data_IF_013598249029
#
_entry.id   IF_013598249029
#
_cell.length_a   1.000
_cell.length_b   1.000
_cell.length_c   1.000
_cell.angle_alpha   90.00
_cell.angle_beta   90.00
_cell.angle_gamma   90.00
#
_symmetry.space_group_name_H-M   'P 1'
#
loop_
_entity.id
_entity.type
_entity.pdbx_description
1 polymer ?
#
# COMPACT_ATOMS: atom_id res chain seq x y z
N UNK A 1 -6.38 -4.09 10.93
CA UNK A 1 -5.09 -4.31 11.84
C UNK A 1 -4.95 -3.22 12.74
N UNK A 2 -4.12 -4.06 13.99
CA UNK A 2 -3.40 -3.52 14.86
C UNK A 2 -2.43 -2.84 14.93
N UNK A 3 -1.96 -1.75 14.70
CA UNK A 3 -0.44 -0.93 14.18
C UNK A 3 0.34 -0.60 15.83
N UNK A 4 1.07 -0.40 16.50
CA UNK A 4 1.88 -0.14 17.43
C UNK A 4 2.81 -0.63 17.88
N UNK A 5 3.37 0.14 19.09
CA UNK A 5 4.24 -0.75 19.97
C UNK A 5 3.50 -2.18 20.41
N UNK A 6 4.46 -3.21 20.46
CA UNK A 6 4.23 -4.65 20.92
C UNK A 6 5.06 -5.37 21.61
N UNK A 7 4.32 -5.66 22.82
CA UNK A 7 5.63 -6.38 23.67
C UNK A 7 6.02 -7.95 22.88
N UNK A 8 7.11 -8.06 22.50
CA UNK A 8 7.82 -9.30 22.09
C UNK A 8 7.03 -10.51 22.13
N UNK A 9 6.46 -10.75 23.56
CA UNK A 9 5.56 -12.13 24.02
C UNK A 9 4.14 -12.30 23.03
N UNK A 10 3.75 -11.18 22.62
CA UNK A 10 2.48 -11.14 21.91
C UNK A 10 2.81 -10.70 20.54
N UNK A 11 4.14 -10.59 20.10
CA UNK A 11 4.15 -10.21 18.59
C UNK A 11 4.65 -11.29 17.62
N UNK A 12 4.63 -12.27 17.80
CA UNK A 12 3.83 -13.57 16.90
C UNK A 12 3.35 -13.64 16.16
N UNK A 13 3.83 -13.61 14.62
CA UNK A 13 3.04 -13.47 13.56
C UNK A 13 2.76 -12.04 13.41
N UNK A 14 3.23 -11.04 14.16
CA UNK A 14 3.52 -9.62 13.37
C UNK A 14 4.37 -9.27 12.63
N UNK A 15 3.94 -8.22 11.59
CA UNK A 15 4.72 -7.66 10.74
C UNK A 15 5.97 -6.47 10.88
N UNK A 16 7.09 -6.55 10.86
CA UNK A 16 7.56 -5.61 11.62
C UNK A 16 7.33 -4.03 10.68
N UNK A 17 7.24 -3.20 11.41
CA UNK A 17 6.89 -1.62 10.72
C UNK A 17 8.35 -0.94 10.42
N UNK A 18 8.90 -1.55 11.39
CA UNK A 18 10.75 -1.22 10.75
C UNK A 18 11.76 -2.22 11.00
N UNK A 19 12.92 -2.02 10.60
CA UNK A 19 13.85 -2.86 10.74
C UNK A 19 14.62 -3.31 11.93
N UNK A 20 14.69 -4.07 12.71
CA UNK A 20 15.73 -4.44 13.77
C UNK A 20 16.63 -4.40 13.56
N UNK A 21 17.76 -4.23 14.16
CA UNK A 21 19.18 -5.07 14.17
C UNK A 21 19.64 -6.01 15.45
N UNK A 22 20.20 -7.23 14.93
CA UNK A 22 20.49 -7.90 16.04
C UNK A 22 21.55 -8.06 15.92
N UNK A 23 23.07 -8.71 17.29
CA UNK A 23 24.20 -9.54 16.95
C UNK A 23 24.33 -10.50 16.05
N UNK A 24 22.88 -10.96 15.96
CA UNK A 24 22.98 -11.99 14.50
C UNK A 24 22.90 -11.82 13.56
N UNK A 25 22.14 -10.81 13.29
CA UNK A 25 21.71 -9.93 11.91
C UNK A 25 21.04 -8.67 12.12
N UNK A 26 20.03 -8.93 10.61
CA UNK A 26 18.78 -7.76 10.80
C UNK A 26 17.46 -8.36 10.32
N UNK A 27 16.65 -8.65 10.99
CA UNK A 27 15.21 -8.38 10.78
C UNK A 27 14.82 -7.29 9.78
N UNK A 28 14.03 -7.45 8.62
CA UNK A 28 13.98 -6.39 8.16
C UNK A 28 12.38 -6.01 7.60
N UNK A 29 12.27 -4.59 7.71
CA UNK A 29 10.73 -4.17 7.50
C UNK A 29 9.68 -4.97 6.65
N UNK A 30 8.73 -4.96 6.83
CA UNK A 30 8.16 -6.18 5.97
C UNK A 30 7.52 -7.86 6.87
N UNK A 31 9.09 -7.94 7.99
CA UNK A 31 9.38 -9.39 8.12
C UNK A 31 7.86 -9.62 8.65
N UNK A 32 7.53 -10.69 8.83
CA UNK A 32 6.70 -11.47 9.72
C UNK A 32 7.70 -12.20 11.17
N UNK A 33 6.81 -12.13 12.18
CA UNK A 33 7.90 -12.71 13.24
C UNK A 33 7.51 -13.89 13.72
N UNK A 34 8.10 -14.60 13.59
CA UNK A 34 7.85 -16.37 13.94
C UNK A 34 8.85 -16.39 15.62
N UNK A 35 8.54 -18.01 15.60
CA UNK A 35 9.32 -17.87 17.01
C UNK A 35 10.45 -17.80 17.15
N UNK A 36 11.24 -17.95 16.60
CA UNK A 36 12.69 -17.88 16.36
C UNK A 36 13.00 -16.48 16.60
N UNK A 37 12.34 -15.81 15.99
CA UNK A 37 12.76 -14.05 16.02
C UNK A 37 12.36 -13.43 17.00
N UNK A 38 11.58 -13.81 17.69
CA UNK A 38 11.30 -13.48 19.05
C UNK A 38 12.23 -13.97 20.16
N UNK A 39 12.50 -15.13 20.08
CA UNK A 39 13.70 -15.61 21.01
C UNK A 39 15.47 -14.64 20.95
N UNK A 40 15.13 -14.47 19.63
CA UNK A 40 16.35 -13.79 19.03
C UNK A 40 16.41 -12.11 19.92
N UNK A 41 14.89 -11.76 19.87
CA UNK A 41 14.58 -10.31 20.43
C UNK A 41 14.95 -10.34 21.44
N UNK A 42 14.69 -11.15 22.47
CA UNK A 42 14.47 -11.46 23.87
C UNK A 42 16.12 -11.69 24.58
N UNK A 43 16.79 -12.59 23.23
CA UNK A 43 18.15 -12.68 24.02
C UNK A 43 18.91 -11.43 23.86
N UNK A 44 18.41 -10.38 22.83
CA UNK A 44 19.29 -9.19 22.98
C UNK A 44 18.49 -7.71 23.66
N UNK A 45 17.51 -8.40 24.52
CA UNK A 45 16.72 -7.53 25.92
C UNK A 45 15.64 -6.81 25.21
N UNK A 46 15.74 -7.11 23.85
CA UNK A 46 14.55 -6.37 23.28
C UNK A 46 12.88 -6.80 24.24
N UNK A 47 12.25 -5.87 24.78
CA UNK A 47 10.65 -5.52 25.14
C UNK A 47 9.99 -5.43 24.05
N UNK A 48 9.88 -5.20 23.54
CA UNK A 48 9.16 -4.53 22.58
C UNK A 48 9.42 -3.75 21.04
N UNK A 49 8.43 -4.12 20.02
CA UNK A 49 8.48 -4.12 18.60
C UNK A 49 7.72 -2.91 18.02
N UNK A 50 7.58 -1.89 17.15
CA UNK A 50 6.54 -1.79 16.21
C UNK A 50 5.99 -2.80 15.56
N UNK A 51 5.37 -2.42 15.36
CA UNK A 51 4.42 -3.65 14.45
C UNK A 51 3.40 -3.97 13.86
N UNK A 52 2.45 -4.28 13.45
CA UNK A 52 1.73 -4.86 12.56
C UNK A 52 0.92 -6.02 12.73
N UNK A 53 0.00 -6.03 13.62
CA UNK A 53 -1.10 -7.48 13.70
C UNK A 53 -1.89 -7.65 12.29
N UNK A 54 -2.24 -8.10 11.89
CA UNK A 54 -3.25 -8.34 10.33
C UNK A 54 -4.50 -8.81 11.47
N UNK A 55 -5.61 -8.28 11.47
CA UNK A 55 -6.76 -8.92 12.02
C UNK A 55 -8.10 -9.52 10.36
N UNK A 56 -8.88 -10.15 10.61
CA UNK A 56 -9.53 -10.99 9.94
C UNK A 56 -10.16 -9.80 8.54
N UNK A 57 -9.82 -9.81 7.11
CA UNK A 57 -10.27 -9.27 6.52
C UNK A 57 -9.17 -7.83 6.69
N UNK A 58 -8.14 -7.79 6.90
CA UNK A 58 -6.91 -7.29 6.65
C UNK A 58 -6.44 -7.48 4.97
N UNK A 59 -5.78 -6.73 4.04
CA UNK A 59 -4.92 -6.37 3.21
C UNK A 59 -3.72 -6.49 3.11
N UNK A 60 -2.79 -7.15 2.96
CA UNK A 60 -1.38 -6.60 3.37
C UNK A 60 -1.12 -5.37 1.82
N UNK A 61 -0.22 -4.55 2.00
CA UNK A 61 0.05 -3.15 1.60
C UNK A 61 0.32 -3.71 -0.10
N UNK A 62 0.70 -4.49 -0.32
CA UNK A 62 0.84 -5.20 -2.18
C UNK A 62 -0.40 -5.62 -2.58
N UNK A 63 -0.79 -6.26 -1.75
CA UNK A 63 -2.58 -6.84 -2.47
C UNK A 63 -3.25 -5.49 -2.47
N UNK A 64 -3.19 -5.00 -1.68
CA UNK A 64 -4.55 -3.78 -1.44
C UNK A 64 -3.86 -2.86 -2.80
N UNK A 65 -2.53 -2.59 -2.60
CA UNK A 65 -1.87 -1.52 -4.03
C UNK A 65 -2.56 -2.21 -5.30
N UNK A 66 -2.31 -3.50 -5.13
CA UNK A 66 -2.71 -3.89 -6.53
C UNK A 66 -3.68 -4.03 -6.76
N UNK A 67 -4.79 -4.73 -6.45
CA UNK A 67 -6.07 -4.46 -6.19
C UNK A 67 -6.95 -3.48 -6.55
N UNK A 68 -6.77 -2.54 -6.35
CA UNK A 68 -6.77 -0.99 -6.47
C UNK A 68 -6.44 -0.71 -7.96
N UNK A 69 -5.28 -1.03 -8.25
CA UNK A 69 -4.51 -0.54 -9.48
C UNK A 69 -5.03 -1.32 -10.45
N UNK A 70 -5.69 -2.52 -10.62
CA UNK A 70 -6.58 -2.86 -11.54
C UNK A 70 -7.72 -2.54 -11.64
N UNK A 71 -8.25 -1.27 -11.02
CA UNK A 71 -9.57 -0.35 -11.27
C UNK A 71 -9.12 0.56 -12.18
N UNK A 72 -7.68 0.75 -12.78
CA UNK A 72 -7.30 2.21 -13.74
C UNK A 72 -6.33 1.80 -14.68
N UNK A 73 -7.41 0.30 -15.30
CA UNK A 73 -6.49 -0.15 -16.49
C UNK A 73 -6.92 0.51 -17.77
N UNK A 74 -5.87 1.06 -18.33
CA UNK A 74 -5.90 1.37 -19.72
C UNK A 74 -4.89 0.88 -20.77
N UNK A 75 -5.46 0.99 -21.95
CA UNK A 75 -4.16 0.62 -23.41
C UNK A 75 -2.95 1.99 -23.21
N UNK A 76 -3.71 3.04 -22.51
CA UNK A 76 -2.26 4.15 -22.76
C UNK A 76 -1.65 4.09 -21.47
N UNK A 77 -1.72 3.39 -20.14
CA UNK A 77 -1.11 3.46 -18.73
C UNK A 77 -0.56 2.14 -19.05
N UNK A 78 0.34 1.99 -18.67
CA UNK A 78 1.23 0.84 -18.07
C UNK A 78 1.46 1.08 -16.83
N UNK A 79 1.25 0.17 -15.60
CA UNK A 79 1.67 0.11 -14.29
C UNK A 79 2.82 -0.82 -13.84
N UNK A 80 3.61 -0.25 -12.69
CA UNK A 80 4.30 -1.21 -12.27
C UNK A 80 4.00 -2.14 -11.25
N UNK A 81 4.58 -3.67 -11.25
CA UNK A 81 4.13 -4.17 -9.94
C UNK A 81 3.86 -3.48 -8.56
N UNK A 82 2.94 -4.11 -7.88
CA UNK A 82 2.89 -3.58 -6.94
C UNK A 82 4.25 -4.22 -5.71
N UNK A 83 4.64 -2.89 -5.27
CA UNK A 83 5.65 -3.02 -3.99
C UNK A 83 5.75 -2.10 -3.17
N UNK A 84 5.99 -2.34 -1.82
CA UNK A 84 6.03 -1.66 -0.81
C UNK A 84 5.06 -0.65 -0.77
N UNK A 85 3.76 -1.55 -0.80
CA UNK A 85 2.30 -0.81 -1.09
C UNK A 85 2.19 0.70 -2.06
N UNK A 86 3.05 0.24 -2.95
CA UNK A 86 2.88 1.48 -4.21
C UNK A 86 2.91 0.82 -5.22
N UNK A 87 2.18 1.18 -6.40
CA UNK A 87 2.09 0.78 -7.99
C UNK A 87 1.92 2.45 -8.81
N UNK A 88 2.78 2.27 -9.09
CA UNK A 88 2.84 3.59 -10.51
C UNK A 88 2.27 3.71 -11.72
N UNK A 89 2.19 4.42 -12.18
CA UNK A 89 1.15 4.54 -13.41
C UNK A 89 2.06 5.35 -14.42
N UNK A 90 2.45 4.70 -15.64
CA UNK A 90 3.14 5.58 -16.59
C UNK A 90 2.33 5.92 -18.03
N UNK A 91 2.38 7.13 -18.62
CA UNK A 91 1.96 6.97 -19.92
C UNK A 91 2.28 5.98 -20.91
N UNK A 92 1.96 5.51 -21.85
CA UNK A 92 2.48 4.79 -22.62
C UNK A 92 2.05 5.42 -24.43
N UNK A 93 2.06 7.00 -24.36
CA UNK A 93 1.50 7.86 -25.48
C UNK A 93 1.85 9.18 -24.95
N UNK A 94 2.45 9.72 -25.93
CA UNK A 94 2.34 11.49 -25.85
C UNK A 94 0.90 11.95 -26.28
N UNK A 95 0.46 13.01 -25.23
CA UNK A 95 -0.52 13.28 -25.46
C UNK A 95 -0.50 14.16 -23.94
N UNK A 96 -2.58 14.15 -23.64
CA UNK A 96 -2.80 15.05 -22.31
C UNK A 96 -3.28 13.81 -21.57
N UNK A 97 -2.45 14.25 -20.17
CA UNK A 97 -3.33 13.67 -18.98
C UNK A 97 -4.57 14.09 -18.29
N UNK A 98 -5.58 13.52 -18.43
CA UNK A 98 -7.19 13.89 -18.11
C UNK A 98 -7.37 13.03 -16.45
N UNK A 99 -7.66 13.47 -15.47
CA UNK A 99 -8.27 13.58 -14.55
C UNK A 99 -9.54 13.87 -13.98
N UNK A 100 -10.20 12.91 -13.31
CA UNK A 100 -11.35 13.52 -12.75
C UNK A 100 -10.99 13.86 -11.39
N UNK A 101 -11.08 14.98 -11.29
CA UNK A 101 -10.62 15.56 -9.78
C UNK A 101 -11.58 15.37 -8.87
N UNK A 102 -12.90 15.08 -8.81
CA UNK A 102 -13.91 14.52 -7.96
C UNK A 102 -13.88 13.38 -7.44
N UNK A 103 -13.29 12.46 -8.30
CA UNK A 103 -13.01 11.06 -8.46
C UNK A 103 -11.91 10.67 -7.18
N UNK A 104 -10.65 11.64 -7.65
CA UNK A 104 -9.45 11.48 -6.78
C UNK A 104 -9.65 11.67 -5.42
N UNK A 105 -10.52 13.18 -5.61
CA UNK A 105 -11.22 13.67 -4.09
C UNK A 105 -11.65 12.58 -2.77
N UNK A 106 -13.01 12.39 -3.82
CA UNK A 106 -13.62 11.24 -3.30
C UNK A 106 -12.88 10.05 -2.86
N UNK A 107 -11.82 9.28 -3.80
CA UNK A 107 -11.06 8.19 -3.21
C UNK A 107 -10.28 8.41 -2.40
N UNK A 108 -10.05 9.64 -1.82
CA UNK A 108 -8.73 10.00 -1.03
C UNK A 108 -9.13 10.44 0.57
N UNK A 109 -10.75 10.32 0.34
CA UNK A 109 -11.15 10.51 1.30
C UNK A 109 -11.97 9.30 2.37
N UNK A 110 -11.76 8.33 1.75
CA UNK A 110 -12.03 6.43 1.49
C UNK A 110 -11.48 6.37 3.69
N UNK A 111 -10.31 6.33 3.08
CA UNK A 111 -9.30 6.18 4.53
C UNK A 111 -7.96 6.56 4.57
N UNK A 112 -7.28 7.40 5.43
CA UNK A 112 -5.81 7.51 5.10
C UNK A 112 -4.79 6.97 4.87
N UNK A 113 -5.34 5.27 5.29
CA UNK A 113 -4.42 4.73 4.83
C UNK A 113 -3.90 4.84 3.20
N UNK A 114 -5.08 4.98 2.29
CA UNK A 114 -5.38 4.49 0.84
C UNK A 114 -4.83 5.93 0.39
N UNK A 115 -4.17 6.00 -0.68
CA UNK A 115 -3.96 7.69 -1.71
C UNK A 115 -3.95 7.35 -3.06
N UNK A 116 -4.41 8.12 -3.87
CA UNK A 116 -4.13 8.04 -5.03
C UNK A 116 -3.72 9.47 -5.77
N UNK A 117 -2.18 9.62 -6.10
CA UNK A 117 -1.84 10.71 -5.90
C UNK A 117 -1.57 10.57 -7.82
N UNK A 118 -1.83 12.28 -8.26
CA UNK A 118 -1.74 12.17 -10.44
C UNK A 118 -1.40 13.69 -10.39
N UNK A 119 -1.03 13.51 -11.81
CA UNK A 119 -0.38 14.89 -12.31
C UNK A 119 -2.07 16.08 -12.37
N UNK A 120 -1.61 17.22 -12.29
CA UNK A 120 -2.81 17.82 -12.53
C UNK A 120 -3.59 17.36 -13.85
N UNK A 121 -4.58 17.67 -14.03
CA UNK A 121 -5.66 17.45 -15.13
C UNK A 121 -5.29 17.96 -16.11
N UNK A 122 -5.49 17.97 -17.33
CA UNK A 122 -4.74 18.28 -18.07
C UNK A 122 -3.60 18.91 -18.59
N UNK A 123 -2.47 17.98 -17.52
CA UNK A 123 -1.14 17.99 -18.06
C UNK A 123 -0.48 17.28 -19.46
N UNK A 124 0.10 18.04 -19.79
CA UNK A 124 0.75 17.32 -21.23
C UNK A 124 2.38 16.21 -20.54
N UNK A 125 2.28 15.40 -21.21
CA UNK A 125 2.59 14.00 -21.13
C UNK A 125 3.45 13.27 -22.10
N UNK A 126 4.56 12.45 -21.74
CA UNK A 126 5.41 12.02 -22.62
C UNK A 126 5.14 10.28 -22.73
N UNK A 127 5.38 9.51 -23.28
CA UNK A 127 5.47 8.26 -23.43
C UNK A 127 6.76 8.17 -22.41
N UNK A 128 6.36 7.37 -21.39
CA UNK A 128 7.46 6.65 -19.88
C UNK A 128 6.97 7.81 -18.72
N UNK A 129 6.30 8.96 -18.64
CA UNK A 129 6.13 9.58 -17.83
C UNK A 129 5.18 8.88 -16.50
N UNK A 130 5.99 9.39 -15.58
CA UNK A 130 4.63 9.12 -14.05
C UNK A 130 3.23 10.11 -14.35
N UNK A 131 2.45 9.13 -14.39
CA UNK A 131 0.89 9.98 -14.15
C UNK A 131 0.30 10.07 -13.17
N UNK A 132 0.45 8.74 -12.37
CA UNK A 132 -0.55 8.41 -10.94
C UNK A 132 0.78 7.41 -10.18
N UNK A 133 -0.18 7.54 -9.12
CA UNK A 133 0.33 6.38 -8.20
C UNK A 133 -0.32 6.39 -6.83
N UNK A 134 -0.71 5.32 -6.94
CA UNK A 134 -1.34 4.63 -5.90
C UNK A 134 -0.76 4.29 -4.34
N UNK A 135 -1.02 4.59 -3.58
CA UNK A 135 -0.21 4.17 -2.30
C UNK A 135 -1.19 3.69 -0.93
N UNK A 136 -0.65 2.53 -0.86
CA UNK A 136 -1.11 1.63 0.80
C UNK A 136 -0.08 2.39 1.66
N UNK A 137 -0.43 3.43 2.83
CA UNK A 137 0.70 4.09 3.32
C UNK A 137 1.02 3.13 4.48
N UNK A 138 0.43 2.28 5.22
CA UNK A 138 0.55 1.36 6.24
C UNK A 138 0.93 0.01 5.49
N UNK A 139 1.44 -1.03 6.21
CA UNK A 139 2.17 -2.56 5.79
C UNK A 139 0.53 -3.12 5.43
N UNK A 140 -0.68 -2.83 6.21
CA UNK A 140 -2.02 -3.45 5.42
C UNK A 140 -2.91 -2.56 6.03
N UNK A 141 -4.04 -2.98 4.59
CA UNK A 141 -5.31 -1.80 5.20
C UNK A 141 -6.76 -2.88 5.44
N UNK A 142 -7.73 -2.20 6.11
CA UNK A 142 -8.80 -2.96 6.23
C UNK A 142 -9.72 -3.38 5.03
N UNK A 143 -9.73 -4.83 4.08
CA UNK A 143 -10.37 -4.89 3.11
C UNK A 143 -11.74 -4.32 2.47
N UNK A 144 -12.58 -3.79 3.83
CA UNK A 144 -13.28 -2.95 3.24
C UNK A 144 -13.33 -1.46 2.56
N UNK A 145 -12.17 -0.58 2.77
CA UNK A 145 -12.05 0.27 2.58
C UNK A 145 -11.22 0.15 0.69
N UNK A 146 -10.61 -0.75 1.02
CA UNK A 146 -10.27 -1.05 -0.80
C UNK A 146 -11.70 -1.45 -1.50
N UNK A 147 -12.53 -2.73 -0.64
CA UNK A 147 -13.36 -2.55 -2.06
C UNK A 147 -14.61 -1.58 -2.18
N UNK A 148 -14.81 -0.34 -1.06
CA UNK A 148 -15.19 0.71 -1.24
C UNK A 148 -14.63 1.49 -2.20
N UNK A 149 -13.19 1.44 -2.39
CA UNK A 149 -12.46 2.29 -3.31
C UNK A 149 -12.51 1.71 -4.74
N UNK A 150 -12.34 0.54 -4.64
CA UNK A 150 -12.91 -0.23 -6.13
C UNK A 150 -14.17 -0.10 -6.30
N UNK A 151 -15.32 0.16 -5.68
CA UNK A 151 -16.70 0.48 -6.03
C UNK A 151 -16.52 1.80 -6.68
N UNK A 152 -15.95 2.67 -5.80
CA UNK A 152 -16.03 4.16 -6.36
C UNK A 152 -15.39 4.02 -7.86
N UNK A 153 -14.27 3.31 -8.16
CA UNK A 153 -13.79 3.54 -9.52
C UNK A 153 -14.32 3.08 -10.00
N UNK A 154 -15.01 1.70 -9.90
CA UNK A 154 -16.00 0.97 -10.92
C UNK A 154 -17.23 1.77 -11.40
N UNK A 155 -18.16 2.55 -10.71
CA UNK A 155 -19.01 3.65 -10.60
C UNK A 155 -18.70 5.06 -11.52
N UNK A 156 -17.05 5.42 -11.34
CA UNK A 156 -16.45 6.72 -11.94
C UNK A 156 -16.20 6.13 -13.43
N UNK A 157 -16.07 4.87 -13.86
CA UNK A 157 -15.88 4.92 -15.59
C UNK A 157 -16.89 4.90 -16.36
N UNK A 158 -16.60 5.97 -17.25
CA UNK A 158 -17.53 6.41 -18.47
C UNK A 158 -17.93 5.10 -18.96
N UNK A 159 -19.63 4.98 -19.16
CA UNK A 159 -20.49 4.69 -19.73
C UNK A 159 -19.75 4.23 -21.39
N UNK A 160 -19.23 3.23 -21.45
CA UNK A 160 -18.36 3.09 -23.11
C UNK A 160 -19.84 3.31 -24.00
#
# INVERSE_FOLDING_TARGET
MIFGSMAVDEALGAVLAHSVSLGSGKLAKGHVLEARDLDALRAEGISSVIACRMEPGDLGEDAAAQKLAEMLDSIEIRRSPATTGRVNFYAEANGLFVADKSVVDRFNRIDPAITLACLADHADVRTGDLVATIKIIPLAVAGRWVEQACQLLQTARPSS
#
